data_IF_674706727263
#
_entry.id   IF_674706727263
#
_cell.length_a   1.000
_cell.length_b   1.000
_cell.length_c   1.000
_cell.angle_alpha   90.00
_cell.angle_beta   90.00
_cell.angle_gamma   90.00
#
_symmetry.space_group_name_H-M   'P 1'
#
loop_
_entity.id
_entity.type
_entity.pdbx_description
1 polymer ?
#
# COMPACT_ATOMS: atom_id res chain seq x y z
N UNK A 1 47.75 -16.76 -15.75
CA UNK A 1 46.74 -16.59 -14.70
C UNK A 1 46.32 -15.16 -14.75
N UNK A 2 45.08 -15.13 -15.86
CA UNK A 2 44.50 -13.82 -15.87
C UNK A 2 43.33 -13.65 -14.80
N UNK A 3 42.84 -12.56 -14.16
CA UNK A 3 42.00 -12.46 -12.93
C UNK A 3 40.67 -12.65 -13.01
N UNK A 4 39.50 -13.35 -12.55
CA UNK A 4 37.94 -13.37 -12.57
C UNK A 4 37.43 -12.00 -12.81
N UNK A 5 37.52 -11.07 -13.46
CA UNK A 5 37.29 -9.41 -13.70
C UNK A 5 36.07 -9.64 -14.16
N UNK A 6 36.36 -9.88 -15.64
CA UNK A 6 34.98 -9.69 -16.71
C UNK A 6 33.63 -10.51 -16.61
N UNK A 7 33.68 -11.81 -15.88
CA UNK A 7 32.54 -12.03 -15.69
C UNK A 7 31.28 -11.56 -13.80
N UNK A 8 32.05 -10.69 -13.23
CA UNK A 8 31.44 -9.78 -12.50
C UNK A 8 31.04 -8.63 -12.86
N UNK A 9 31.95 -7.80 -14.13
CA UNK A 9 31.37 -7.56 -14.42
C UNK A 9 30.06 -6.74 -15.19
N UNK A 10 29.77 -8.34 -15.86
CA UNK A 10 28.72 -8.89 -16.40
C UNK A 10 27.26 -8.97 -15.57
N UNK A 11 27.61 -9.36 -14.59
CA UNK A 11 26.64 -9.90 -13.46
C UNK A 11 26.12 -8.77 -12.53
N UNK A 12 27.26 -7.23 -12.49
CA UNK A 12 27.14 -5.91 -12.13
C UNK A 12 26.26 -5.16 -12.52
N UNK A 13 26.23 -5.31 -14.00
CA UNK A 13 25.42 -4.75 -15.23
C UNK A 13 23.99 -5.10 -15.39
N UNK A 14 24.03 -6.68 -15.01
CA UNK A 14 22.73 -7.25 -15.12
C UNK A 14 22.12 -6.43 -14.36
N UNK A 15 22.38 -6.76 -12.88
CA UNK A 15 21.68 -6.41 -11.29
C UNK A 15 21.57 -4.90 -11.45
N UNK A 16 22.33 -4.14 -11.72
CA UNK A 16 22.26 -2.67 -12.54
C UNK A 16 20.89 -2.75 -13.32
N UNK A 17 20.54 -3.16 -14.01
CA UNK A 17 20.14 -2.87 -15.24
C UNK A 17 18.73 -3.96 -14.68
N UNK A 18 18.17 -4.44 -13.67
CA UNK A 18 17.19 -5.27 -13.20
C UNK A 18 16.61 -4.41 -11.72
N UNK A 19 17.63 -2.77 -11.39
CA UNK A 19 17.37 -1.72 -10.56
C UNK A 19 16.44 -1.26 -11.28
N UNK A 20 15.27 -1.06 -11.99
CA UNK A 20 14.44 -0.53 -12.71
C UNK A 20 13.45 -0.40 -11.21
N UNK A 21 13.92 0.93 -10.90
CA UNK A 21 12.77 1.69 -9.97
C UNK A 21 11.07 1.26 -10.34
N UNK A 22 10.40 0.78 -10.88
CA UNK A 22 9.10 0.31 -11.16
C UNK A 22 8.48 1.09 -9.78
N UNK A 23 8.20 2.28 -10.34
CA UNK A 23 7.26 3.06 -9.64
C UNK A 23 6.24 2.89 -9.19
N UNK A 24 6.06 2.55 -7.76
CA UNK A 24 4.64 1.19 -6.93
C UNK A 24 3.44 2.38 -7.34
N UNK A 25 2.61 1.60 -7.83
CA UNK A 25 1.07 2.53 -7.88
C UNK A 25 0.66 2.09 -6.21
N UNK A 26 0.21 3.15 -5.74
CA UNK A 26 -0.54 3.39 -4.55
C UNK A 26 -1.84 3.76 -4.96
N UNK A 27 -3.08 3.08 -3.97
CA UNK A 27 -4.16 3.87 -4.10
C UNK A 27 -4.18 5.10 -3.11
N UNK A 28 -4.71 6.36 -3.01
CA UNK A 28 -4.83 7.17 -2.54
C UNK A 28 -6.29 7.84 -2.08
N UNK A 29 -6.58 8.19 -0.88
CA UNK A 29 -8.12 8.73 -0.45
C UNK A 29 -8.06 10.27 0.12
N UNK A 30 -9.04 10.45 -0.44
CA UNK A 30 -9.52 11.71 0.20
C UNK A 30 -10.69 12.15 0.92
N UNK A 31 -10.78 12.08 1.93
CA UNK A 31 -10.25 12.21 2.77
C UNK A 31 -9.00 10.53 3.12
N UNK A 32 -7.98 11.24 4.01
CA UNK A 32 -7.37 10.41 3.96
C UNK A 32 -7.19 9.62 5.53
N UNK A 33 -8.85 8.68 5.95
CA UNK A 33 -9.31 8.18 6.92
C UNK A 33 -9.66 6.67 6.54
N UNK A 34 -9.82 5.26 7.60
CA UNK A 34 -10.54 4.10 7.15
C UNK A 34 -11.70 3.85 7.53
N UNK A 35 -11.81 5.00 8.44
CA UNK A 35 -13.83 5.04 8.96
C UNK A 35 -14.35 5.76 8.33
N UNK A 36 -15.52 5.24 8.20
CA UNK A 36 -16.78 6.43 8.12
C UNK A 36 -18.42 6.33 7.85
N UNK A 37 -18.44 7.18 8.16
CA UNK A 37 -19.95 6.67 8.81
C UNK A 37 -20.93 6.89 7.05
N UNK A 38 -21.84 5.75 7.20
CA UNK A 38 -22.75 5.56 5.87
C UNK A 38 -23.44 7.33 5.84
N UNK A 39 -23.32 7.61 4.20
CA UNK A 39 -23.54 9.12 3.80
C UNK A 39 -22.44 9.80 3.97
N UNK A 40 -21.69 9.51 4.29
CA UNK A 40 -20.10 10.15 3.95
C UNK A 40 -19.99 9.92 2.64
N UNK A 41 -18.70 11.11 2.28
CA UNK A 41 -17.95 11.02 0.83
C UNK A 41 -16.44 10.84 0.64
N UNK A 42 -16.06 10.06 -0.06
CA UNK A 42 -14.53 9.98 -0.29
C UNK A 42 -14.12 9.99 -1.30
N UNK A 43 -13.36 10.34 -1.99
CA UNK A 43 -12.38 9.95 -3.27
C UNK A 43 -11.54 9.34 -3.36
N UNK A 44 -11.36 8.10 -4.50
CA UNK A 44 -10.54 7.32 -4.26
C UNK A 44 -9.31 7.45 -5.88
N UNK A 45 -8.00 7.66 -6.03
CA UNK A 45 -7.30 7.82 -7.05
C UNK A 45 -6.20 7.29 -6.87
N UNK A 46 -5.87 6.62 -8.43
CA UNK A 46 -4.68 5.84 -8.47
C UNK A 46 -3.43 6.61 -8.45
N UNK A 47 -2.41 6.86 -7.62
CA UNK A 47 -1.22 7.41 -7.96
C UNK A 47 -0.01 6.92 -8.21
N UNK A 48 0.98 6.95 -9.02
CA UNK A 48 2.20 6.54 -9.73
C UNK A 48 3.25 7.66 -9.24
N UNK A 49 4.10 7.67 -8.61
CA UNK A 49 5.48 8.37 -8.61
C UNK A 49 4.97 10.08 -8.09
N UNK A 50 4.00 9.69 -7.00
CA UNK A 50 3.47 10.72 -6.03
C UNK A 50 2.31 11.56 -7.64
N UNK A 51 1.80 11.22 -8.71
CA UNK A 51 0.95 12.06 -9.63
C UNK A 51 -0.25 11.00 -9.98
N UNK A 52 -1.67 11.69 -10.10
CA UNK A 52 -2.31 10.99 -10.11
C UNK A 52 -2.71 10.28 -11.59
N UNK A 53 -3.01 9.43 -12.21
CA UNK A 53 -2.56 8.22 -13.67
C UNK A 53 -3.96 7.56 -13.47
N UNK A 54 -4.09 7.38 -15.02
CA UNK A 54 -5.33 6.71 -15.51
C UNK A 54 -4.91 4.97 -14.87
N UNK A 55 -6.09 4.79 -14.00
CA UNK A 55 -6.34 3.60 -13.35
C UNK A 55 -7.70 2.97 -12.79
N UNK A 56 -7.75 1.76 -12.93
CA UNK A 56 -9.42 1.58 -12.32
C UNK A 56 -9.05 1.14 -10.98
N UNK A 57 -10.28 1.27 -9.85
CA UNK A 57 -10.20 1.43 -8.79
C UNK A 57 -11.05 0.16 -8.85
N UNK A 58 -10.68 -0.75 -7.87
CA UNK A 58 -11.08 -1.73 -7.31
C UNK A 58 -11.58 -2.08 -6.02
N UNK A 59 -12.84 -3.19 -5.91
CA UNK A 59 -13.44 -3.15 -4.92
C UNK A 59 -13.75 -4.93 -4.82
N UNK A 60 -13.64 -5.47 -3.15
CA UNK A 60 -14.25 -6.82 -2.69
C UNK A 60 -14.81 -6.97 -1.71
N UNK A 61 -15.78 -7.50 -2.11
CA UNK A 61 -16.74 -7.46 -0.60
C UNK A 61 -16.92 -9.09 -0.58
N UNK A 62 -16.39 -9.92 0.50
CA UNK A 62 -17.21 -11.38 0.58
C UNK A 62 -17.12 -12.43 -0.55
N UNK A 63 -15.81 -11.85 -1.60
CA UNK A 63 -15.60 -12.50 -2.70
C UNK A 63 -16.48 -12.28 -4.55
N UNK A 64 -16.70 -11.21 -4.06
CA UNK A 64 -17.17 -10.41 -5.72
C UNK A 64 -16.33 -9.43 -5.84
N UNK A 65 -15.65 -9.08 -6.93
CA UNK A 65 -14.81 -8.05 -7.15
C UNK A 65 -15.44 -7.19 -8.25
N UNK A 66 -15.13 -5.64 -7.69
CA UNK A 66 -15.99 -4.55 -8.84
C UNK A 66 -15.36 -3.97 -9.35
N UNK A 67 -15.80 -2.74 -10.18
CA UNK A 67 -15.28 -2.00 -10.67
C UNK A 67 -15.84 -0.59 -10.42
N UNK A 68 -14.92 0.42 -10.10
CA UNK A 68 -15.33 1.63 -10.43
C UNK A 68 -15.25 2.00 -11.97
N UNK A 69 -16.10 3.23 -12.19
CA UNK A 69 -16.46 3.39 -13.46
C UNK A 69 -17.63 4.47 -13.91
N UNK A 70 -18.24 5.24 -15.40
CA UNK A 70 -19.12 6.28 -15.47
C UNK A 70 -20.28 5.35 -14.73
N UNK A 71 -21.39 6.18 -14.73
CA UNK A 71 -22.49 5.68 -14.59
C UNK A 71 -23.42 4.43 -14.88
N UNK A 72 -23.56 3.87 -13.67
CA UNK A 72 -24.11 2.13 -14.27
C UNK A 72 -23.04 1.58 -13.94
N UNK A 73 -21.58 1.69 -13.67
CA UNK A 73 -21.04 0.67 -13.22
C UNK A 73 -21.59 0.29 -11.92
N UNK A 74 -20.40 -1.00 -11.46
CA UNK A 74 -20.71 -1.50 -10.21
C UNK A 74 -20.85 -1.11 -8.90
N UNK A 75 -19.98 -0.04 -8.69
CA UNK A 75 -20.40 0.97 -7.47
C UNK A 75 -19.13 2.20 -8.47
N UNK A 76 -19.41 3.58 -7.04
CA UNK A 76 -18.80 4.71 -7.05
C UNK A 76 -19.32 5.24 -8.79
N UNK A 77 -18.63 6.66 -8.83
CA UNK A 77 -18.65 7.56 -9.69
C UNK A 77 -17.51 8.06 -10.26
N UNK A 78 -16.63 7.68 -11.52
CA UNK A 78 -15.47 8.17 -11.53
C UNK A 78 -15.92 9.38 -12.60
N UNK A 79 -15.26 10.62 -11.79
CA UNK A 79 -15.43 11.74 -12.19
C UNK A 79 -13.80 12.44 -11.92
N UNK A 80 -13.32 13.09 -12.76
CA UNK A 80 -11.77 14.16 -12.80
C UNK A 80 -10.55 12.87 -12.06
N UNK A 81 -10.66 12.14 -12.95
CA UNK A 81 -9.69 10.88 -12.49
C UNK A 81 -9.71 10.34 -11.42
N UNK A 82 -10.77 10.41 -10.61
CA UNK A 82 -11.16 9.94 -9.48
C UNK A 82 -11.91 8.80 -9.16
N UNK A 83 -12.29 7.86 -8.18
CA UNK A 83 -13.42 7.50 -8.38
C UNK A 83 -14.01 7.86 -6.71
N UNK A 84 -15.16 8.80 -7.12
CA UNK A 84 -16.00 9.38 -5.80
C UNK A 84 -17.19 7.76 -5.40
N UNK A 85 -17.02 8.11 -4.25
CA UNK A 85 -17.86 7.27 -3.12
C UNK A 85 -19.23 8.24 -2.17
N UNK A 86 -20.35 8.28 -2.67
CA UNK A 86 -21.43 8.17 -1.60
C UNK A 86 -21.81 6.92 -0.68
N UNK A 87 -20.84 6.73 0.55
CA UNK A 87 -20.99 5.71 0.98
C UNK A 87 -22.34 5.00 1.26
N UNK A 88 -22.42 3.56 0.74
CA UNK A 88 -23.48 3.09 1.81
C UNK A 88 -22.85 2.05 3.27
N UNK A 89 -23.80 1.46 4.07
CA UNK A 89 -22.77 0.48 5.11
C UNK A 89 -22.81 -0.54 3.82
N UNK A 90 -23.11 -0.88 3.05
CA UNK A 90 -22.50 -2.17 2.23
C UNK A 90 -21.06 -1.59 1.29
N UNK A 91 -20.90 -0.26 1.35
CA UNK A 91 -19.47 -0.17 0.62
C UNK A 91 -17.85 -0.83 2.01
N UNK A 92 -18.57 -1.52 3.35
CA UNK A 92 -17.48 -1.59 3.48
C UNK A 92 -16.88 -2.74 2.81
N UNK A 93 -15.63 -2.63 2.24
CA UNK A 93 -14.84 -3.61 1.95
C UNK A 93 -13.43 -3.46 1.59
N UNK A 94 -12.37 -4.15 0.91
CA UNK A 94 -10.76 -4.40 0.56
C UNK A 94 -11.06 -3.06 -0.89
N UNK A 95 -10.11 -2.03 -0.92
CA UNK A 95 -9.72 -1.56 -1.80
C UNK A 95 -8.60 -1.23 -2.38
N UNK A 96 -8.56 -1.12 -4.33
CA UNK A 96 -6.95 -1.10 -4.89
C UNK A 96 -6.90 -0.61 -5.62
N UNK A 97 -5.75 -0.28 -6.23
CA UNK A 97 -5.58 0.63 -7.86
C UNK A 97 -5.24 -0.42 -8.54
N UNK A 98 -5.60 -0.65 -10.09
CA UNK A 98 -4.65 -1.37 -10.97
C UNK A 98 -4.77 -0.05 -12.09
N UNK A 99 -3.30 -0.11 -12.31
CA UNK A 99 -2.61 0.63 -13.50
C UNK A 99 -2.18 -0.94 -14.42
N UNK A 100 -1.52 -0.34 -15.60
CA UNK A 100 -0.38 -0.62 -16.98
C UNK A 100 0.67 -1.06 -15.99
N UNK A 101 1.32 -0.22 -14.48
CA UNK A 101 2.31 -0.78 -14.24
C UNK A 101 2.16 -1.54 -12.77
N UNK A 102 1.21 -2.22 -12.88
CA UNK A 102 1.10 -3.17 -11.33
C UNK A 102 -0.50 -3.37 -11.10
N UNK A 103 -0.48 -3.26 -9.62
CA UNK A 103 -1.75 -3.37 -8.44
C UNK A 103 -0.92 -2.70 -7.10
N UNK A 104 -1.38 -1.60 -6.79
CA UNK A 104 -1.63 -1.42 -5.04
C UNK A 104 -1.71 -2.18 -4.05
N UNK A 105 -1.35 -1.84 -2.93
CA UNK A 105 -1.72 -2.28 -1.82
C UNK A 105 -2.79 -2.60 -1.54
N UNK A 106 -3.73 -3.08 -0.43
CA UNK A 106 -5.23 -3.07 -0.42
C UNK A 106 -5.35 -2.26 0.90
N UNK A 107 -6.52 -1.72 0.56
CA UNK A 107 -6.38 -0.48 2.17
C UNK A 107 -7.95 -1.17 2.38
N UNK A 108 -8.11 -1.60 3.84
CA UNK A 108 -9.68 -2.08 4.33
C UNK A 108 -10.25 -0.81 4.43
N UNK A 109 -11.78 -0.15 3.73
CA UNK A 109 -12.89 0.78 4.16
C UNK A 109 -13.57 0.23 4.79
N UNK A 110 -14.31 0.58 6.45
CA UNK A 110 -15.32 0.40 7.05
C UNK A 110 -15.80 1.37 7.33
N UNK A 111 -17.62 1.21 7.10
CA UNK A 111 -18.45 1.99 6.82
C UNK A 111 -19.29 1.54 7.46
N UNK A 112 -19.91 2.82 8.67
CA UNK A 112 -20.80 2.46 9.89
C UNK A 112 -21.87 3.27 9.94
N UNK A 113 -22.99 2.47 9.84
CA UNK A 113 -24.41 3.41 10.49
C UNK A 113 -24.17 3.99 11.71
N UNK A 114 -25.48 5.30 11.06
CA UNK A 114 -25.23 6.50 12.24
C UNK A 114 -26.07 6.48 13.40
N UNK A 115 -26.55 5.29 13.93
CA UNK A 115 -27.72 4.55 14.44
C UNK A 115 -26.99 3.79 15.42
N UNK A 116 -25.81 3.18 15.53
CA UNK A 116 -25.30 1.84 15.81
C UNK A 116 -23.67 2.75 16.68
N UNK A 117 -23.09 3.23 15.72
CA UNK A 117 -21.95 4.11 16.41
C UNK A 117 -22.26 5.86 16.51
N UNK A 118 -22.51 6.37 17.88
CA UNK A 118 -22.16 7.66 18.36
C UNK A 118 -21.02 8.26 17.35
N UNK A 119 -19.97 7.81 17.74
CA UNK A 119 -18.04 8.42 17.04
C UNK A 119 -17.70 7.07 16.23
N UNK A 120 -17.09 7.57 15.64
CA UNK A 120 -16.14 6.77 15.10
C UNK A 120 -14.35 7.41 14.94
N UNK A 121 -13.37 6.64 14.82
CA UNK A 121 -12.14 6.90 15.34
C UNK A 121 -11.59 7.33 13.81
N UNK A 122 -10.81 8.83 13.75
CA UNK A 122 -9.55 8.80 12.30
C UNK A 122 -8.66 8.76 12.34
N UNK A 123 -8.29 8.07 11.48
CA UNK A 123 -6.90 7.64 11.70
C UNK A 123 -6.28 7.71 10.31
N UNK A 124 -5.13 7.55 10.00
CA UNK A 124 -4.55 8.01 8.38
C UNK A 124 -5.14 6.49 7.75
N UNK A 125 -5.40 6.24 6.41
CA UNK A 125 -5.52 5.45 5.71
C UNK A 125 -3.84 4.69 5.02
N UNK A 126 -3.06 5.89 5.02
CA UNK A 126 -1.76 5.37 4.24
C UNK A 126 -0.71 4.89 5.80
N UNK A 127 0.47 4.10 5.51
CA UNK A 127 1.18 4.44 6.59
C UNK A 127 2.35 4.97 6.56
N UNK A 128 1.90 6.00 7.54
CA UNK A 128 3.07 7.14 8.53
C UNK A 128 4.66 6.68 8.85
N UNK A 129 5.21 7.12 7.86
CA UNK A 129 6.60 7.36 8.18
C UNK A 129 7.20 7.39 9.55
N UNK A 130 7.90 6.99 10.02
CA UNK A 130 8.69 7.13 11.27
C UNK A 130 9.18 8.37 11.31
N UNK A 131 9.02 8.74 12.47
CA UNK A 131 9.59 10.96 12.42
C UNK A 131 8.73 11.81 11.77
N UNK A 132 7.54 11.24 11.30
CA UNK A 132 7.02 12.15 11.16
C UNK A 132 5.77 12.43 12.47
N UNK A 133 4.51 13.29 12.18
CA UNK A 133 3.97 13.34 12.95
C UNK A 133 2.66 12.64 12.47
N UNK A 134 1.77 12.41 13.56
CA UNK A 134 0.20 11.69 13.51
C UNK A 134 -0.85 12.40 14.20
N UNK A 135 -1.74 13.25 13.66
CA UNK A 135 -3.02 13.47 14.60
C UNK A 135 -4.41 12.43 14.45
N UNK A 136 -4.44 11.82 15.51
CA UNK A 136 -6.06 11.08 15.48
C UNK A 136 -7.17 11.87 16.35
N UNK A 137 -8.35 11.92 15.41
CA UNK A 137 -9.49 12.68 16.06
C UNK A 137 -10.56 11.78 16.27
N UNK A 138 -11.62 11.44 17.47
CA UNK A 138 -12.51 11.06 17.72
C UNK A 138 -13.94 12.04 16.74
N UNK A 139 -14.38 11.42 15.87
CA UNK A 139 -15.64 12.40 15.25
C UNK A 139 -16.96 11.77 15.39
N UNK A 140 -17.94 12.74 15.32
CA UNK A 140 -19.12 12.50 15.84
C UNK A 140 -19.77 12.34 14.24
N UNK A 141 -21.33 11.37 14.54
CA UNK A 141 -21.57 11.08 13.18
C UNK A 141 -21.98 12.79 12.46
N UNK A 142 -22.52 13.71 12.95
CA UNK A 142 -22.47 15.03 12.45
C UNK A 142 -21.28 15.60 11.87
N UNK A 143 -19.99 15.08 11.78
CA UNK A 143 -18.60 15.63 11.32
C UNK A 143 -18.07 16.66 12.97
N UNK A 144 -18.39 16.64 13.78
CA UNK A 144 -18.03 17.42 15.17
C UNK A 144 -17.03 16.45 15.53
N UNK A 145 -15.82 17.26 15.89
CA UNK A 145 -14.94 16.43 16.84
C UNK A 145 -15.68 16.17 18.52
N UNK A 146 -15.13 15.03 19.13
CA UNK A 146 -15.31 14.99 19.94
C UNK A 146 -13.92 14.75 21.07
N UNK A 147 -14.40 15.71 21.99
CA UNK A 147 -12.86 15.26 22.71
C UNK A 147 -13.22 13.70 23.94
N UNK A 148 -12.48 12.74 24.12
CA UNK A 148 -12.58 11.59 24.06
C UNK A 148 -10.71 10.91 24.57
N UNK A 149 -11.16 9.97 25.19
CA UNK A 149 -9.82 9.42 25.60
C UNK A 149 -9.51 8.54 24.15
N UNK A 150 -8.16 8.17 24.14
CA UNK A 150 -7.47 7.76 23.30
C UNK A 150 -7.06 5.99 24.06
N UNK A 151 -7.22 5.44 23.23
CA UNK A 151 -6.72 3.73 23.49
C UNK A 151 -6.18 3.14 22.59
N UNK A 152 -4.99 2.67 22.58
CA UNK A 152 -3.85 1.97 21.92
C UNK A 152 -3.66 0.59 22.42
N UNK A 153 -4.33 -0.71 21.83
CA UNK A 153 -4.12 -1.99 22.60
C UNK A 153 -4.70 -2.51 23.78
N UNK A 154 -6.02 -1.31 23.81
CA UNK A 154 -6.70 -1.39 25.22
C UNK A 154 -6.29 -0.64 25.78
N UNK A 155 -5.22 0.14 25.74
CA UNK A 155 -4.78 0.59 27.07
C UNK A 155 -4.81 2.61 26.74
N UNK A 156 -5.24 3.12 27.52
CA UNK A 156 -4.97 4.80 27.45
C UNK A 156 -3.41 5.17 27.19
N UNK A 157 -3.75 6.36 26.13
CA UNK A 157 -2.53 6.56 25.83
C UNK A 157 -2.08 7.98 26.61
N UNK A 158 -0.73 7.96 26.40
CA UNK A 158 -0.52 9.21 27.20
C UNK A 158 -1.09 9.66 29.20
N UNK A 159 -1.34 10.26 29.43
CA UNK A 159 -1.70 10.81 30.66
C UNK A 159 -2.92 10.54 30.51
N UNK A 160 -3.89 9.76 29.94
CA UNK A 160 -5.51 9.28 30.31
C UNK A 160 -6.17 10.23 30.13
N UNK A 161 -5.77 11.64 29.96
CA UNK A 161 -6.68 12.20 29.72
C UNK A 161 -7.83 12.58 28.51
N UNK A 162 -8.97 13.30 28.79
CA UNK A 162 -9.75 13.53 27.67
C UNK A 162 -9.43 15.21 26.65
N UNK A 163 -8.89 14.47 25.32
CA UNK A 163 -8.41 15.24 23.98
C UNK A 163 -9.21 15.26 23.00
N UNK A 164 -9.36 16.46 22.38
CA UNK A 164 -10.38 16.25 21.39
C UNK A 164 -9.84 16.15 20.02
N UNK A 165 -7.82 16.13 20.26
CA UNK A 165 -7.23 15.45 19.44
C UNK A 165 -5.84 14.69 19.75
N UNK A 166 -5.65 13.43 19.40
CA UNK A 166 -4.31 13.21 19.80
C UNK A 166 -2.98 13.11 18.97
N UNK A 167 -1.91 14.07 19.54
CA UNK A 167 -0.97 13.92 18.54
C UNK A 167 0.36 13.37 18.86
N UNK A 168 0.73 12.16 18.15
CA UNK A 168 1.87 11.53 18.02
C UNK A 168 3.08 12.05 17.15
N UNK A 169 3.57 12.72 18.11
CA UNK A 169 4.84 13.23 17.12
C UNK A 169 5.99 12.57 17.20
N UNK A 170 7.12 12.66 16.18
CA UNK A 170 8.43 11.69 15.96
C UNK A 170 7.95 9.84 16.14
N UNK A 171 6.95 9.72 15.13
CA UNK A 171 6.46 8.63 15.07
C UNK A 171 7.33 7.49 15.39
N UNK A 172 7.32 6.26 16.08
CA UNK A 172 8.49 5.13 16.25
C UNK A 172 7.78 4.10 15.51
N UNK A 173 8.36 2.94 15.09
CA UNK A 173 7.85 1.59 15.05
C UNK A 173 6.83 0.98 16.41
N UNK A 174 7.16 1.38 17.50
CA UNK A 174 6.41 0.91 18.49
C UNK A 174 5.15 1.60 18.73
N UNK A 175 4.77 2.87 17.99
CA UNK A 175 3.85 3.61 17.93
C UNK A 175 2.40 2.88 17.05
N UNK A 176 3.11 1.99 16.15
CA UNK A 176 1.65 0.88 15.89
C UNK A 176 1.22 -0.05 16.01
N UNK A 177 -0.30 0.19 15.89
CA UNK A 177 -1.14 -1.22 16.44
C UNK A 177 -2.56 -0.79 16.67
N UNK A 178 -3.61 -1.02 17.50
CA UNK A 178 -4.68 -0.83 17.31
C UNK A 178 -5.20 0.45 17.78
N UNK A 179 -5.91 1.27 17.45
CA UNK A 179 -6.38 2.66 18.18
C UNK A 179 -8.06 2.37 18.11
N UNK A 180 -8.11 3.18 19.37
CA UNK A 180 -9.53 3.46 19.16
C UNK A 180 -10.03 4.70 19.98
N UNK A 181 -11.24 5.25 19.79
CA UNK A 181 -11.42 6.63 21.40
C UNK A 181 -12.62 6.18 21.72
N UNK A 182 -12.98 6.59 23.23
CA UNK A 182 -14.13 6.63 24.25
C UNK A 182 -14.35 7.34 24.78
N UNK A 183 -16.21 7.67 25.51
CA UNK A 183 -16.12 8.38 26.33
C UNK A 183 -16.85 7.92 27.56
N UNK A 184 -16.98 8.32 28.18
CA UNK A 184 -17.34 8.67 29.99
C UNK A 184 -18.93 7.20 29.96
N UNK A 185 -19.53 7.37 28.63
CA UNK A 185 -21.09 6.71 28.69
C UNK A 185 -21.52 5.72 27.54
N UNK A 186 -20.16 5.82 26.75
CA UNK A 186 -20.54 4.25 25.62
C UNK A 186 -19.69 3.98 25.57
N UNK A 187 -19.46 2.70 24.85
CA UNK A 187 -18.64 1.62 24.44
C UNK A 187 -17.77 2.34 23.66
N UNK A 188 -16.15 1.87 23.79
CA UNK A 188 -15.19 2.48 22.89
C UNK A 188 -15.91 2.41 21.36
N UNK A 189 -15.20 3.59 20.29
CA UNK A 189 -15.50 3.14 18.79
C UNK A 189 -15.05 2.02 18.47
N UNK A 190 -15.31 1.80 17.02
CA UNK A 190 -14.90 0.66 16.43
C UNK A 190 -13.58 0.60 16.03
N UNK A 191 -12.51 -0.24 16.32
CA UNK A 191 -11.15 -0.08 16.64
C UNK A 191 -10.47 -0.26 15.05
N UNK A 192 -9.05 0.60 14.11
CA UNK A 192 -8.20 0.74 13.20
C UNK A 192 -6.76 0.54 13.90
N UNK A 193 -6.11 0.10 12.60
CA UNK A 193 -4.79 -0.08 13.03
C UNK A 193 -4.03 0.77 12.46
N UNK A 194 -3.13 1.64 12.82
CA UNK A 194 -2.14 2.37 12.84
C UNK A 194 -0.84 1.89 12.27
N UNK A 195 -0.45 1.83 11.09
CA UNK A 195 0.71 1.29 9.89
C UNK A 195 1.76 2.59 10.41
N UNK A 196 3.36 1.96 10.79
CA UNK A 196 4.02 2.92 10.50
C UNK A 196 5.07 2.05 9.40
N UNK A 197 5.45 3.00 8.70
CA UNK A 197 6.87 2.60 7.87
C UNK A 197 8.08 3.41 8.14
N UNK A 198 9.08 2.29 8.10
CA UNK A 198 10.58 3.03 8.33
C UNK A 198 10.89 4.17 7.09
N UNK A 199 11.38 5.14 7.28
CA UNK A 199 12.08 6.52 6.23
C UNK A 199 12.73 5.55 4.99
N UNK A 200 12.58 5.27 4.03
CA UNK A 200 12.41 4.83 2.64
C UNK A 200 14.36 5.76 2.61
N UNK A 201 15.50 5.33 3.19
CA UNK A 201 16.81 5.88 2.83
C UNK A 201 17.26 5.50 1.97
N UNK A 202 18.00 6.19 1.22
CA UNK A 202 18.92 5.78 0.36
C UNK A 202 20.26 5.40 1.06
N UNK A 203 20.37 3.93 0.96
CA UNK A 203 21.40 2.82 1.66
C UNK A 203 22.50 4.15 1.89
N UNK A 204 23.05 4.89 3.18
CA UNK A 204 24.02 5.48 2.78
C UNK A 204 24.77 4.64 4.74
N UNK A 205 25.39 4.47 4.64
CA UNK A 205 26.05 3.99 6.15
C UNK A 205 25.80 5.01 7.26
N UNK A 206 25.44 5.02 8.69
CA UNK A 206 24.70 6.17 9.41
C UNK A 206 26.13 6.56 10.04
N UNK A 207 26.61 8.01 9.44
CA UNK A 207 27.84 8.65 9.64
C UNK A 207 27.13 9.31 11.49
N UNK A 208 27.60 8.05 12.34
CA UNK A 208 27.94 8.60 13.95
C UNK A 208 28.18 9.48 13.95
N UNK A 209 27.61 10.24 14.36
CA UNK A 209 27.97 11.90 15.21
C UNK A 209 26.84 12.14 16.53
N UNK A 210 27.44 11.16 17.39
CA UNK A 210 27.20 12.13 18.59
C UNK A 210 27.26 13.70 18.52
N UNK A 211 26.77 14.25 19.47
CA UNK A 211 26.65 15.55 19.95
C UNK A 211 25.71 16.38 20.72
N UNK A 212 26.04 15.56 22.26
CA UNK A 212 24.95 16.02 23.35
C UNK A 212 24.72 17.54 23.50
N UNK A 213 23.30 17.72 23.71
CA UNK A 213 23.20 19.40 24.02
C UNK A 213 24.00 20.07 25.03
N UNK A 214 24.01 21.69 24.91
CA UNK A 214 24.03 22.03 25.83
C UNK A 214 22.99 23.55 25.83
N UNK A 215 22.30 24.00 26.44
CA UNK A 215 21.38 25.25 26.75
C UNK A 215 22.20 26.39 27.59
N UNK A 216 21.94 27.71 26.23
CA UNK A 216 21.83 29.03 26.97
C UNK A 216 20.99 29.87 25.73
N UNK A 217 20.37 30.50 25.93
CA UNK A 217 19.32 31.70 25.69
C UNK A 217 19.97 33.22 26.06
N UNK A 218 19.64 33.76 25.42
CA UNK A 218 19.34 34.84 24.18
C UNK A 218 20.54 36.19 23.97
N UNK A 219 20.19 36.50 22.90
CA UNK A 219 20.10 37.81 22.33
C UNK A 219 20.55 38.12 21.03
N UNK A 220 19.56 39.13 20.09
CA UNK A 220 19.65 39.39 18.66
C UNK A 220 20.97 40.35 18.14
N UNK A 221 21.33 41.31 17.48
CA UNK A 221 20.65 41.06 15.86
C UNK A 221 21.42 41.34 14.77
N UNK A 222 20.70 40.49 13.37
CA UNK A 222 21.12 40.45 12.34
C UNK A 222 23.12 41.41 11.82
N UNK A 223 23.47 40.55 11.23
CA UNK A 223 23.84 40.66 10.24
C UNK A 223 24.54 40.00 9.16
N UNK A 224 24.48 40.10 7.72
CA UNK A 224 24.46 39.58 6.44
C UNK A 224 25.79 39.71 5.93
N UNK A 225 26.78 38.12 6.04
CA UNK A 225 27.88 38.30 5.63
C UNK A 225 28.01 38.13 3.49
N UNK A 226 29.28 38.73 3.22
CA UNK A 226 29.05 39.04 1.27
C UNK A 226 29.18 37.51 0.50
N UNK A 227 28.63 38.27 -0.66
CA UNK A 227 28.74 36.90 -1.57
C UNK A 227 30.26 36.54 -1.95
N UNK A 228 30.17 35.13 -2.17
CA UNK A 228 31.19 34.36 -2.75
C UNK A 228 32.34 34.80 -4.15
N UNK A 229 33.07 34.62 -4.08
CA UNK A 229 34.27 34.85 -4.76
C UNK A 229 33.99 34.00 -6.27
N UNK A 230 34.12 33.98 -7.67
CA UNK A 230 34.10 33.45 -8.78
C UNK A 230 34.36 32.39 -8.43
N UNK A 231 34.73 30.80 -9.65
CA UNK A 231 35.08 30.01 -9.52
C UNK A 231 36.60 30.13 -10.22
N UNK A 232 37.27 28.90 -9.82
CA UNK A 232 38.66 28.89 -10.75
C UNK A 232 38.23 28.39 -12.01
N UNK A 233 39.39 28.00 -13.26
CA UNK A 233 39.24 27.62 -14.90
C UNK A 233 39.08 26.54 -14.67
N UNK A 234 38.55 25.32 -15.39
CA UNK A 234 39.00 23.92 -15.14
C UNK A 234 40.64 23.85 -15.92
N UNK A 235 40.79 22.59 -15.54
CA UNK A 235 42.35 22.22 -15.49
C UNK A 235 42.62 21.73 -16.98
N UNK A 236 43.69 21.74 -17.64
CA UNK A 236 43.38 20.96 -19.24
C UNK A 236 43.58 19.22 -19.36
N UNK A 237 43.01 19.10 -20.23
CA UNK A 237 42.69 17.76 -20.72
C UNK A 237 43.67 16.77 -20.85
N UNK A 238 43.30 15.24 -20.19
CA UNK A 238 44.66 14.90 -20.16
C UNK A 238 44.62 14.25 -21.55
N UNK A 239 45.98 13.85 -21.59
CA UNK A 239 46.79 13.16 -23.30
C UNK A 239 46.30 11.66 -23.52
N UNK A 240 45.47 11.56 -24.71
CA UNK A 240 45.15 10.19 -25.12
C UNK A 240 45.55 8.87 -24.38
N UNK A 241 44.93 8.05 -24.26
CA UNK A 241 45.76 6.67 -24.07
C UNK A 241 46.42 5.73 -25.25
N UNK A 242 47.61 5.11 -24.47
CA UNK A 242 47.62 4.31 -26.23
C UNK A 242 47.06 3.19 -25.97
N UNK A 243 47.87 2.70 -27.43
CA UNK A 243 46.72 1.89 -27.83
C UNK A 243 46.97 0.52 -27.51
N UNK A 244 45.97 -0.14 -27.87
CA UNK A 244 45.26 -1.47 -26.96
C UNK A 244 46.61 -2.68 -27.53
N UNK A 245 47.04 -3.35 -26.72
CA UNK A 245 47.73 -4.64 -26.99
C UNK A 245 46.54 -5.80 -27.87
N UNK A 246 47.53 -6.40 -29.01
CA UNK A 246 46.90 -7.11 -29.96
C UNK A 246 46.03 -8.57 -29.22
N UNK A 247 45.47 -8.94 -29.88
CA UNK A 247 44.32 -10.15 -28.71
C UNK A 247 44.67 -11.22 -28.79
N UNK A 248 45.38 -11.83 -27.55
CA UNK A 248 45.38 -13.18 -27.16
C UNK A 248 44.95 -14.00 -28.07
N UNK A 249 45.60 -15.14 -28.59
CA UNK A 249 45.35 -15.93 -29.78
C UNK A 249 44.68 -17.10 -28.45
N UNK A 250 42.96 -17.22 -28.61
CA UNK A 250 42.13 -17.94 -27.63
C UNK A 250 42.47 -19.53 -27.97
N UNK A 251 42.84 -20.36 -27.42
CA UNK A 251 42.90 -22.14 -27.33
C UNK A 251 41.97 -22.25 -27.51
N UNK A 252 41.25 -23.25 -28.77
CA UNK A 252 40.03 -23.52 -29.09
C UNK A 252 39.14 -24.48 -27.86
N UNK A 253 40.11 -25.10 -27.17
CA UNK A 253 40.26 -25.71 -25.73
C UNK A 253 39.33 -24.79 -24.44
N UNK A 254 39.63 -23.27 -24.58
CA UNK A 254 38.80 -22.60 -23.79
C UNK A 254 37.97 -21.33 -24.44
N UNK A 255 37.37 -21.68 -25.41
CA UNK A 255 36.40 -21.49 -26.18
C UNK A 255 35.20 -22.68 -26.10
N UNK A 256 35.45 -23.68 -26.39
CA UNK A 256 34.62 -24.79 -25.70
C UNK A 256 34.43 -24.83 -24.39
N UNK A 257 35.20 -24.34 -23.11
CA UNK A 257 35.05 -24.41 -22.00
C UNK A 257 33.74 -23.34 -21.47
N UNK A 258 34.20 -22.01 -22.19
CA UNK A 258 33.21 -21.03 -22.21
C UNK A 258 32.10 -20.93 -22.63
N UNK A 259 31.70 -21.63 -23.70
CA UNK A 259 30.51 -22.19 -24.62
C UNK A 259 30.05 -22.77 -23.52
N UNK A 260 30.41 -24.18 -23.00
CA UNK A 260 29.56 -25.51 -22.05
C UNK A 260 29.45 -24.75 -20.71
N UNK A 261 30.35 -23.58 -20.23
CA UNK A 261 29.42 -22.64 -19.19
C UNK A 261 28.48 -21.64 -19.65
N UNK A 262 28.82 -20.91 -20.16
CA UNK A 262 27.44 -20.00 -20.80
C UNK A 262 26.32 -20.85 -20.97
N UNK A 263 26.55 -22.36 -21.79
CA UNK A 263 25.08 -22.79 -22.55
C UNK A 263 24.37 -23.57 -21.17
N UNK A 264 25.25 -23.74 -19.97
CA UNK A 264 24.77 -24.05 -18.35
C UNK A 264 24.42 -23.17 -17.80
N UNK A 265 24.93 -21.89 -18.04
CA UNK A 265 23.96 -21.07 -17.06
C UNK A 265 22.78 -20.42 -17.80
N UNK A 266 22.59 -20.83 -19.18
CA UNK A 266 21.28 -20.34 -19.64
C UNK A 266 20.49 -21.10 -19.56
N UNK A 267 20.57 -22.64 -19.06
CA UNK A 267 19.86 -23.78 -19.05
C UNK A 267 19.41 -23.43 -17.93
N UNK A 268 20.29 -23.23 -16.15
CA UNK A 268 19.97 -22.74 -15.23
C UNK A 268 19.24 -21.59 -15.04
N UNK A 269 19.49 -20.49 -15.61
CA UNK A 269 18.23 -19.42 -15.66
C UNK A 269 17.17 -19.65 -16.54
N UNK A 270 17.18 -20.58 -17.61
CA UNK A 270 15.65 -20.83 -18.25
C UNK A 270 15.05 -22.00 -17.59
N UNK A 271 15.37 -22.66 -16.59
CA UNK A 271 14.82 -24.05 -15.46
C UNK A 271 14.22 -22.57 -14.68
N UNK A 272 15.17 -21.84 -13.81
CA UNK A 272 14.31 -21.07 -12.60
C UNK A 272 13.90 -19.96 -12.78
N UNK A 273 14.14 -19.67 -14.52
CA UNK A 273 12.57 -18.77 -14.57
C UNK A 273 10.97 -19.57 -15.18
N UNK A 274 11.45 -20.99 -15.83
CA UNK A 274 10.38 -22.15 -15.97
C UNK A 274 9.67 -22.61 -14.58
N UNK A 275 10.50 -22.43 -13.62
CA UNK A 275 10.15 -23.38 -12.34
C UNK A 275 9.37 -22.00 -11.42
N UNK A 276 9.98 -20.89 -11.85
CA UNK A 276 9.06 -19.65 -11.12
C UNK A 276 8.07 -18.92 -11.88
N UNK A 277 7.79 -19.61 -13.20
CA UNK A 277 6.53 -19.27 -13.92
C UNK A 277 5.46 -20.73 -13.96
N UNK A 278 6.28 -21.73 -13.88
CA UNK A 278 4.98 -22.78 -12.94
C UNK A 278 4.86 -22.40 -11.58
N UNK A 279 5.42 -22.27 -10.71
CA UNK A 279 4.96 -21.60 -9.17
C UNK A 279 3.84 -21.13 -9.50
N UNK A 280 4.42 -19.89 -10.59
CA UNK A 280 3.16 -19.19 -10.63
C UNK A 280 1.73 -19.42 -11.21
N UNK A 281 2.23 -20.08 -11.67
CA UNK A 281 0.64 -21.07 -12.41
C UNK A 281 -0.05 -22.02 -11.19
N UNK A 282 0.76 -22.38 -10.46
CA UNK A 282 0.34 -22.79 -9.30
C UNK A 282 0.07 -22.45 -8.36
N UNK A 283 0.32 -21.21 -8.37
CA UNK A 283 -0.84 -20.48 -7.07
C UNK A 283 -2.00 -20.10 -7.90
N UNK A 284 -1.55 -19.39 -9.26
CA UNK A 284 -3.24 -19.46 -10.30
C UNK A 284 -3.78 -20.34 -9.89
N UNK A 285 -3.47 -21.72 -10.54
CA UNK A 285 -3.88 -23.04 -10.22
C UNK A 285 -4.75 -23.25 -8.73
N UNK A 286 -4.02 -23.17 -7.64
CA UNK A 286 -4.46 -23.58 -6.33
C UNK A 286 -5.54 -22.71 -5.65
N UNK A 287 -5.29 -21.70 -6.27
CA UNK A 287 -6.46 -20.43 -6.25
C UNK A 287 -7.66 -20.66 -7.42
N UNK A 288 -7.57 -21.31 -8.01
CA UNK A 288 -8.93 -21.92 -8.85
C UNK A 288 -9.27 -23.35 -8.49
N UNK A 289 -8.62 -24.06 -8.03
CA UNK A 289 -9.08 -25.45 -7.02
C UNK A 289 -9.27 -25.01 -5.82
N UNK A 290 -8.92 -23.86 -5.05
CA UNK A 290 -10.21 -23.21 -3.93
C UNK A 290 -11.35 -22.95 -4.19
N UNK A 291 -11.12 -22.55 -5.31
CA UNK A 291 -12.52 -21.44 -5.80
C UNK A 291 -13.03 -22.76 -6.33
N UNK A 292 -13.23 -23.88 -6.84
CA UNK A 292 -13.89 -24.84 -7.20
C UNK A 292 -14.67 -26.10 -6.36
N UNK A 293 -14.44 -26.06 -4.97
CA UNK A 293 -13.90 -26.59 -4.06
C UNK A 293 -15.62 -26.68 -3.23
N UNK A 294 -16.00 -25.44 -3.50
CA UNK A 294 -17.70 -25.38 -2.63
C UNK A 294 -18.83 -24.52 -3.89
N UNK A 295 -19.11 -25.92 -4.60
CA UNK A 295 -20.10 -25.93 -5.60
C UNK A 295 -20.19 -27.41 -6.54
N UNK A 296 -21.10 -28.10 -5.57
CA UNK A 296 -21.45 -29.36 -7.06
C UNK A 296 -21.76 -30.58 -5.84
N UNK A 297 -22.79 -30.93 -5.77
CA UNK A 297 -23.64 -32.10 -5.22
C UNK A 297 -25.30 -31.45 -4.32
N UNK A 298 -26.19 -31.78 -4.78
CA UNK A 298 -26.51 -33.35 -5.70
C UNK A 298 -28.18 -32.86 -6.28
N UNK A 299 -28.25 -33.74 -7.33
CA UNK A 299 -29.09 -34.51 -7.75
C UNK A 299 -30.69 -33.69 -8.35
N UNK A 300 -30.43 -33.80 -9.73
CA UNK A 300 -32.07 -33.85 -9.89
C UNK A 300 -32.54 -35.05 -10.24
N UNK A 301 -34.02 -35.31 -9.28
CA UNK A 301 -34.57 -36.26 -9.95
C UNK A 301 -36.20 -35.37 -10.23
N UNK A 302 -36.66 -35.77 -11.00
CA UNK A 302 -37.85 -35.14 -11.73
C UNK A 302 -39.24 -36.76 -11.20
N UNK A 303 -40.10 -35.89 -10.33
CA UNK A 303 -41.52 -36.81 -10.80
C UNK A 303 -42.59 -36.60 -10.07
N UNK A 304 -43.74 -36.07 -11.18
CA UNK A 304 -44.99 -35.96 -10.28
C UNK A 304 -45.86 -34.83 -9.77
N UNK A 305 -46.85 -34.46 -10.50
CA UNK A 305 -48.03 -33.63 -10.13
C UNK A 305 -49.10 -34.53 -9.23
N UNK A 306 -49.90 -33.71 -8.32
CA UNK A 306 -51.40 -33.55 -7.74
C UNK A 306 -51.49 -32.52 -7.37
N UNK A 307 -52.52 -31.85 -7.94
CA UNK A 307 -53.77 -30.71 -7.90
C UNK A 307 -54.20 -31.10 -6.35
N UNK A 308 -54.23 -30.27 -5.38
CA UNK A 308 -55.16 -30.49 -4.10
C UNK A 308 -55.55 -29.16 -3.81
N UNK A 309 -56.46 -28.86 -4.86
CA UNK A 309 -57.55 -27.12 -4.18
C UNK A 309 -58.02 -27.15 -2.53
N UNK A 310 -57.92 -26.41 -1.78
CA UNK A 310 -58.48 -26.39 -0.34
C UNK A 310 -58.40 -24.51 -0.36
N UNK A 311 -59.66 -23.93 -1.08
CA UNK A 311 -59.86 -22.71 -0.16
C UNK A 311 -61.33 -23.12 0.53
N UNK A 312 -61.00 -22.45 1.69
CA UNK A 312 -62.61 -22.14 3.01
C UNK A 312 -62.04 -21.03 3.74
N UNK A 313 -61.87 -20.13 3.27
CA UNK A 313 -63.40 -18.90 3.45
C UNK A 313 -63.93 -18.60 5.34
N UNK A 314 -63.33 -17.79 5.11
CA UNK A 314 -63.92 -17.33 6.60
C UNK A 314 -64.76 -16.13 6.13
N UNK A 315 -66.11 -16.38 6.91
CA UNK A 315 -67.28 -14.80 7.58
C UNK A 315 -68.24 -15.66 7.89
N UNK A 316 -68.90 -15.27 9.12
CA UNK A 316 -69.91 -15.54 9.64
C UNK A 316 -71.54 -15.43 9.19
N UNK A 317 -72.77 -15.39 9.84
CA UNK A 317 -73.10 -15.63 10.98
C UNK A 317 -74.30 -16.32 11.83
N UNK A 318 -74.24 -16.26 12.85
CA UNK A 318 -75.12 -16.35 13.79
C UNK A 318 -74.81 -15.70 15.45
#
# INVERSE_FOLDING_TARGET
MTPPAVPLLLGVTVLWMCGRAVSEVSLNLSPNRLQFFSGDSVSLSCVEGGQTVDGTVRRTRGGTTDRCGPAGSDFGLFQDSSCVLDLLSSYTGLYWCETSSGRSDRVQISVFHREEFPFILEIPAHPVTAGSDVTLRCRNKDGSLRAAYFLKNNAATGDGLKVQELSIRAVQRSDEGLYSCSTDVSEPSPQSWLRVRDPTGTSAPPSTSFRSSAVTDPSCPSSAPPPPPPPPPPPPSPPPPPPPPPPPCVSPLRLVLHLLSFSLYCFCTGLLVSICCSRRMEDQLVVSMTTSRVGGASLEEEDHYVLVHGAEEQLDPR
#
